data_IF_581627213981
#
_entry.id   IF_581627213981
#
_cell.length_a   1.000
_cell.length_b   1.000
_cell.length_c   1.000
_cell.angle_alpha   90.00
_cell.angle_beta   90.00
_cell.angle_gamma   90.00
#
_symmetry.space_group_name_H-M   'P 1'
#
loop_
_entity.id
_entity.type
_entity.pdbx_description
1 polymer ?
#
# COMPACT_ATOMS: atom_id res chain seq x y z
N UNK A 1 -4.04 9.63 -6.03
CA UNK A 1 -3.73 9.42 -4.97
C UNK A 1 -1.92 9.11 -4.63
N UNK A 2 -1.26 10.07 -4.08
CA UNK A 2 0.57 10.30 -4.09
C UNK A 2 0.66 8.78 -3.50
N UNK A 3 1.24 8.59 -4.20
CA UNK A 3 2.29 7.21 -3.64
C UNK A 3 3.40 7.87 -2.34
N UNK A 4 3.19 8.01 -1.61
CA UNK A 4 4.23 8.78 -0.93
C UNK A 4 5.86 7.93 -0.66
N UNK A 5 5.46 6.59 -0.56
CA UNK A 5 6.59 5.93 -1.05
C UNK A 5 7.40 5.52 -2.24
N UNK A 6 6.65 5.53 -3.24
CA UNK A 6 7.06 5.89 -4.84
C UNK A 6 8.02 7.13 -4.55
N UNK A 7 7.46 8.38 -3.80
CA UNK A 7 8.03 9.41 -4.02
C UNK A 7 9.29 9.80 -3.63
N UNK A 8 9.29 9.42 -1.87
CA UNK A 8 10.59 9.19 -1.30
C UNK A 8 11.75 8.36 -2.49
N UNK A 9 11.39 7.30 -2.52
CA UNK A 9 12.49 6.13 -3.36
C UNK A 9 13.06 6.99 -4.50
N UNK A 10 11.90 7.92 -5.62
CA UNK A 10 12.37 8.57 -6.50
C UNK A 10 13.02 9.60 -6.19
N UNK A 11 12.99 10.56 -5.13
CA UNK A 11 13.53 11.95 -4.57
C UNK A 11 15.18 11.28 -3.64
N UNK A 12 15.11 10.63 -3.11
CA UNK A 12 16.48 9.94 -2.21
C UNK A 12 16.91 9.02 -3.47
N UNK A 13 16.62 8.35 -4.51
CA UNK A 13 17.31 7.62 -5.66
C UNK A 13 17.73 6.29 -5.14
N UNK A 14 17.11 5.88 -3.72
CA UNK A 14 17.52 4.85 -3.16
C UNK A 14 16.42 3.79 -2.57
N UNK A 15 16.36 2.51 -2.96
CA UNK A 15 15.50 1.71 -2.13
C UNK A 15 15.48 1.34 -0.77
N UNK A 16 16.63 1.69 -0.32
CA UNK A 16 16.86 1.48 1.16
C UNK A 16 15.35 2.75 1.81
N UNK A 17 14.91 2.07 2.85
CA UNK A 17 13.57 3.08 3.71
C UNK A 17 14.25 3.50 4.67
N UNK A 18 15.33 3.69 5.48
CA UNK A 18 15.69 3.98 6.30
C UNK A 18 16.83 5.36 5.81
N UNK A 19 16.80 5.14 4.59
CA UNK A 19 17.66 6.40 3.95
C UNK A 19 16.46 7.78 3.48
N UNK A 20 15.32 7.26 3.89
CA UNK A 20 14.46 7.82 3.24
C UNK A 20 13.65 8.95 4.07
N UNK A 21 14.14 9.43 5.51
CA UNK A 21 13.63 9.71 6.55
C UNK A 21 13.51 11.07 6.53
N UNK A 22 14.25 11.99 5.13
CA UNK A 22 14.70 12.77 4.93
C UNK A 22 13.59 13.70 3.77
N UNK A 23 13.27 12.59 3.26
CA UNK A 23 12.27 12.83 1.85
C UNK A 23 10.97 12.68 2.08
N UNK A 24 10.61 12.81 3.43
CA UNK A 24 9.28 12.72 4.02
C UNK A 24 8.44 14.05 3.36
N UNK A 25 6.45 13.46 3.41
CA UNK A 25 5.81 14.65 2.62
C UNK A 25 5.91 15.86 3.46
N UNK A 26 5.52 16.69 3.17
CA UNK A 26 5.11 17.60 3.85
C UNK A 26 3.91 18.21 4.53
N UNK A 27 3.11 17.97 4.51
CA UNK A 27 1.93 17.18 5.11
C UNK A 27 2.31 16.56 6.26
N UNK A 28 2.82 15.69 6.41
CA UNK A 28 3.02 14.62 7.57
C UNK A 28 4.54 15.36 8.31
N UNK A 29 4.16 14.98 9.75
CA UNK A 29 4.73 15.57 10.85
C UNK A 29 6.08 14.42 10.50
N UNK A 30 7.19 15.34 11.27
CA UNK A 30 8.96 14.09 10.56
C UNK A 30 9.06 12.92 11.68
N UNK A 31 8.21 13.14 12.78
CA UNK A 31 8.32 12.00 13.41
C UNK A 31 7.80 10.65 13.19
N UNK A 32 6.50 11.26 12.54
CA UNK A 32 5.79 10.20 12.37
C UNK A 32 6.11 9.59 10.58
N UNK A 33 6.52 10.18 9.59
CA UNK A 33 7.60 9.30 8.86
C UNK A 33 8.75 8.53 9.50
N UNK A 34 9.55 9.09 10.02
CA UNK A 34 10.57 7.98 10.42
C UNK A 34 10.27 6.74 10.65
N UNK A 35 9.22 7.04 11.81
CA UNK A 35 8.69 5.93 12.46
C UNK A 35 8.04 4.96 11.32
N UNK A 36 7.35 5.27 10.60
CA UNK A 36 7.15 4.53 9.28
C UNK A 36 8.33 3.78 8.09
N UNK A 37 9.32 4.65 8.11
CA UNK A 37 10.39 4.74 7.39
C UNK A 37 10.94 3.21 8.72
N UNK A 38 11.64 3.13 9.58
CA UNK A 38 11.66 2.32 10.32
C UNK A 38 11.68 0.80 10.45
N UNK A 39 9.38 1.01 10.28
CA UNK A 39 8.71 -0.30 10.10
C UNK A 39 8.53 -0.89 8.98
N UNK A 40 8.81 0.29 7.63
CA UNK A 40 8.83 -0.66 6.54
C UNK A 40 10.20 -0.86 5.95
N UNK A 41 11.39 -0.32 6.36
CA UNK A 41 13.20 -0.94 6.54
C UNK A 41 12.80 -2.37 7.24
N UNK A 42 12.12 -2.65 8.32
CA UNK A 42 12.31 -3.87 8.81
C UNK A 42 12.25 -4.98 8.05
N UNK A 43 12.88 -6.11 8.58
CA UNK A 43 12.78 -7.37 7.70
C UNK A 43 11.54 -8.33 7.67
N UNK A 44 10.66 -8.17 8.70
CA UNK A 44 9.03 -8.65 8.71
C UNK A 44 8.11 -8.18 7.10
N UNK A 45 8.73 -6.60 7.43
CA UNK A 45 7.61 -5.92 6.55
C UNK A 45 7.87 -6.28 4.77
N UNK A 46 9.25 -6.34 5.15
CA UNK A 46 9.91 -6.94 3.50
C UNK A 46 9.63 -7.91 3.40
N UNK A 47 9.65 -8.78 3.92
CA UNK A 47 9.54 -10.49 3.63
C UNK A 47 7.78 -10.09 3.08
N UNK A 48 6.83 -9.70 3.87
CA UNK A 48 5.42 -9.58 3.60
C UNK A 48 5.10 -8.96 2.60
N UNK A 49 5.66 -7.91 1.82
CA UNK A 49 5.76 -6.86 1.00
C UNK A 49 6.24 -7.72 -0.39
N UNK A 50 7.06 -8.36 -0.23
CA UNK A 50 8.10 -8.88 -1.21
C UNK A 50 6.39 -10.43 -2.03
N UNK A 51 5.98 -10.98 -0.57
CA UNK A 51 4.89 -12.57 -0.98
C UNK A 51 4.03 -11.88 -1.15
N UNK A 52 3.94 -10.62 -0.68
CA UNK A 52 2.19 -10.11 -1.27
C UNK A 52 2.30 -9.55 -2.61
N UNK A 53 3.49 -9.29 -3.22
CA UNK A 53 3.48 -8.95 -4.65
C UNK A 53 3.94 -9.96 -5.24
N UNK A 54 4.37 -11.12 -4.92
CA UNK A 54 4.51 -12.55 -5.64
C UNK A 54 2.66 -12.94 -5.64
N UNK A 55 2.26 -12.85 -4.81
CA UNK A 55 0.77 -13.82 -4.68
C UNK A 55 -0.04 -12.63 -5.28
N UNK A 56 0.36 -11.53 -5.83
CA UNK A 56 -0.99 -10.74 -7.07
C UNK A 56 -0.17 -10.68 -7.96
N UNK A 57 1.21 -11.33 -8.15
CA UNK A 57 1.53 -11.15 -10.07
C UNK A 57 0.93 -13.03 -10.29
N UNK A 58 1.01 -13.61 -9.28
CA UNK A 58 0.87 -15.27 -9.34
C UNK A 58 -1.33 -15.30 -9.64
N UNK A 59 -1.64 -14.57 -8.88
CA UNK A 59 -3.49 -14.48 -9.16
C UNK A 59 -3.97 -13.40 -9.47
N UNK A 60 -3.58 -12.84 -10.93
CA UNK A 60 -4.32 -11.86 -11.81
C UNK A 60 -5.48 -11.53 -11.34
N UNK A 61 -5.98 -12.83 -11.48
CA UNK A 61 -7.28 -13.00 -11.36
C UNK A 61 -8.20 -12.44 -10.32
N UNK A 62 -7.20 -13.01 -9.21
CA UNK A 62 -7.74 -12.10 -8.00
C UNK A 62 -7.27 -10.71 -7.72
N UNK A 63 -7.09 -10.25 -8.46
CA UNK A 63 -6.99 -8.38 -8.72
C UNK A 63 -7.95 -7.92 -9.82
N UNK A 64 -9.25 -8.71 -9.96
CA UNK A 64 -10.49 -8.72 -10.18
C UNK A 64 -11.16 -8.07 -9.10
N UNK A 65 -11.39 -6.96 -9.14
CA UNK A 65 -12.26 -6.62 -8.11
C UNK A 65 -13.69 -7.10 -7.84
N UNK A 66 -13.59 -7.97 -7.31
CA UNK A 66 -15.25 -8.64 -7.45
C UNK A 66 -15.85 -7.76 -6.69
N UNK A 67 -16.65 -6.72 -7.61
CA UNK A 67 -17.59 -5.79 -7.13
C UNK A 67 -17.99 -5.71 -6.06
N UNK A 68 -17.22 -4.22 -5.84
CA UNK A 68 -17.30 -3.60 -4.39
C UNK A 68 -18.48 -3.15 -4.60
N UNK A 69 -19.15 -2.81 -3.10
CA UNK A 69 -20.18 -2.61 -2.84
C UNK A 69 -21.54 -2.49 -4.04
N UNK A 70 -22.47 -3.69 -3.43
CA UNK A 70 -23.21 -3.47 -3.87
C UNK A 70 -24.37 -3.05 -3.93
N UNK A 71 -25.41 -2.37 -4.93
CA UNK A 71 -26.41 -1.25 -4.41
C UNK A 71 -27.31 -1.99 -3.82
N UNK A 72 -27.99 -1.04 -3.12
CA UNK A 72 -29.32 -1.64 -1.83
C UNK A 72 -30.05 -1.67 -2.80
N UNK A 73 -30.40 -1.48 -4.11
CA UNK A 73 -31.63 -2.20 -4.77
C UNK A 73 -30.78 -3.40 -5.02
N UNK A 74 -30.11 -3.88 -5.74
CA UNK A 74 -29.16 -5.36 -5.63
C UNK A 74 -29.48 -5.97 -5.10
N UNK A 75 -29.00 -5.45 -3.96
CA UNK A 75 -28.78 -6.13 -2.25
C UNK A 75 -30.50 -7.05 -2.05
N UNK A 76 -31.15 -6.44 -2.07
CA UNK A 76 -32.90 -6.10 -1.91
C UNK A 76 -33.86 -6.95 -2.90
N UNK A 77 -33.17 -6.88 -4.04
CA UNK A 77 -33.54 -8.19 -5.45
C UNK A 77 -33.02 -9.29 -5.04
N UNK A 78 -31.81 -9.85 -4.14
CA UNK A 78 -31.26 -10.66 -3.71
C UNK A 78 -32.23 -11.37 -2.78
N UNK A 79 -32.98 -10.85 -1.59
CA UNK A 79 -33.23 -11.44 0.03
C UNK A 79 -35.06 -11.36 -0.48
N UNK A 80 -35.55 -11.11 -1.46
CA UNK A 80 -36.98 -11.24 -2.34
C UNK A 80 -37.20 -12.44 -2.99
N UNK A 81 -36.35 -12.71 -3.53
CA UNK A 81 -36.09 -14.34 -4.24
C UNK A 81 -35.62 -15.62 -3.52
#
# INVERSE_FOLDING_TARGET
>A
MYNVRRNAERVCASTDKNQWKEHGPVWMRKEYWIELCAIWGGEKWNKNSIKAKENRAAHPEANVHTSGSVSFATHKARLES
#
